data_IF_418712402137
#
_entry.id   IF_418712402137
#
_cell.length_a   1.000
_cell.length_b   1.000
_cell.length_c   1.000
_cell.angle_alpha   90.00
_cell.angle_beta   90.00
_cell.angle_gamma   90.00
#
_symmetry.space_group_name_H-M   'P 1'
#
loop_
_entity.id
_entity.type
_entity.pdbx_description
1 polymer ?
#
# COMPACT_ATOMS: atom_id res chain seq x y z
N UNK A 1 9.14 -8.36 -3.84
CA UNK A 1 10.05 -7.18 -4.14
C UNK A 1 9.83 -6.30 -2.53
N UNK A 2 10.88 -6.90 -1.55
CA UNK A 2 11.76 -6.69 -0.08
C UNK A 2 12.61 -5.17 -0.46
N UNK A 3 12.15 -4.25 0.32
CA UNK A 3 12.83 -3.09 0.07
C UNK A 3 13.38 -3.55 1.22
N UNK A 4 15.08 -2.86 0.90
CA UNK A 4 16.05 -3.22 2.11
C UNK A 4 16.01 -2.17 3.04
N UNK A 5 15.73 -1.43 4.12
CA UNK A 5 15.91 -0.52 5.05
C UNK A 5 17.51 -0.57 5.18
N UNK A 6 18.34 0.18 4.45
CA UNK A 6 19.89 1.02 4.90
C UNK A 6 19.81 1.60 6.26
N UNK A 7 20.21 1.42 7.11
CA UNK A 7 20.20 1.74 8.47
C UNK A 7 21.86 2.86 8.54
N UNK A 8 22.04 4.06 8.02
CA UNK A 8 22.99 4.53 8.23
C UNK A 8 23.69 4.97 9.62
N UNK A 9 24.56 3.77 10.24
CA UNK A 9 25.39 4.38 11.38
C UNK A 9 25.81 5.53 10.59
N UNK A 10 26.14 6.69 11.77
CA UNK A 10 26.53 8.28 11.44
C UNK A 10 27.33 7.58 13.09
N UNK A 11 28.48 8.00 12.89
CA UNK A 11 29.49 7.43 13.63
C UNK A 11 30.42 9.08 13.71
N UNK A 12 29.73 9.86 14.41
CA UNK A 12 30.69 11.10 14.95
C UNK A 12 31.45 10.79 15.95
N UNK A 13 32.76 10.79 15.37
CA UNK A 13 34.04 10.81 16.39
C UNK A 13 34.81 12.47 16.25
N UNK A 14 34.22 12.57 17.23
CA UNK A 14 35.06 14.55 17.86
C UNK A 14 36.42 13.93 18.40
N UNK A 15 37.47 14.65 17.71
CA UNK A 15 38.68 13.99 18.36
C UNK A 15 39.00 15.52 19.34
N UNK A 16 39.92 14.39 20.40
CA UNK A 16 40.04 15.09 21.70
C UNK A 16 41.31 16.86 21.16
N UNK A 17 41.19 17.76 21.15
CA UNK A 17 42.14 18.98 21.18
C UNK A 17 43.11 18.74 22.50
N UNK A 18 43.83 18.55 22.20
CA UNK A 18 45.58 18.46 22.63
C UNK A 18 46.27 20.22 23.36
N UNK A 19 45.32 21.35 23.89
CA UNK A 19 45.54 22.30 23.95
C UNK A 19 47.31 22.01 25.02
N UNK A 20 48.54 22.18 24.39
CA UNK A 20 49.80 22.30 24.68
C UNK A 20 50.52 23.89 24.74
N UNK A 21 50.64 24.11 25.92
CA UNK A 21 51.10 25.42 26.06
C UNK A 21 52.58 25.62 27.17
N UNK A 22 53.41 25.61 26.46
CA UNK A 22 54.96 26.33 26.66
C UNK A 22 55.13 26.51 28.40
N UNK A 23 56.42 25.81 28.51
CA UNK A 23 57.25 26.33 29.51
C UNK A 23 57.91 27.41 29.65
N UNK A 24 58.16 27.69 31.32
CA UNK A 24 59.17 29.29 31.32
C UNK A 24 60.50 28.82 32.10
N UNK A 25 60.87 29.31 31.64
CA UNK A 25 62.55 28.69 32.02
C UNK A 25 63.01 29.34 33.52
N UNK A 26 63.99 28.52 34.46
CA UNK A 26 64.52 29.37 34.94
C UNK A 26 64.80 30.25 36.53
N UNK A 27 65.34 29.31 37.78
CA UNK A 27 66.27 30.01 38.29
C UNK A 27 66.56 28.59 39.19
N UNK A 28 67.99 28.73 38.94
CA UNK A 28 68.98 27.39 39.92
C UNK A 28 69.42 28.45 41.50
N UNK A 29 68.92 27.93 42.38
CA UNK A 29 69.69 27.84 43.93
C UNK A 29 70.32 26.70 43.95
N UNK A 30 71.65 26.81 44.51
CA UNK A 30 72.87 26.59 44.91
C UNK A 30 73.00 24.61 45.36
N UNK A 31 73.57 23.74 44.90
CA UNK A 31 73.41 22.53 45.66
C UNK A 31 74.24 22.60 47.11
N UNK A 32 73.21 22.59 48.14
CA UNK A 32 73.69 21.88 49.36
C UNK A 32 73.74 20.38 49.36
N UNK A 33 74.30 19.86 50.28
CA UNK A 33 74.51 18.98 50.26
C UNK A 33 72.55 18.16 50.97
N UNK A 34 72.07 17.61 50.35
CA UNK A 34 70.70 17.14 51.04
C UNK A 34 71.16 16.24 51.73
N UNK A 35 71.86 16.41 53.04
CA UNK A 35 71.83 14.56 54.32
C UNK A 35 69.99 14.60 54.13
N UNK A 36 69.78 13.16 53.70
CA UNK A 36 68.43 12.87 53.77
C UNK A 36 68.29 12.43 55.12
N UNK A 37 67.64 13.69 56.19
CA UNK A 37 66.90 13.35 56.77
C UNK A 37 65.37 13.85 56.82
N UNK A 38 64.86 13.24 55.87
CA UNK A 38 63.55 12.44 55.39
C UNK A 38 63.14 11.53 55.03
N UNK A 39 61.75 11.21 55.33
CA UNK A 39 60.67 9.79 55.48
C UNK A 39 60.59 9.30 53.74
N UNK A 40 61.65 9.32 53.40
CA UNK A 40 61.46 8.59 52.22
C UNK A 40 60.93 7.25 51.51
N UNK A 41 61.05 6.55 52.47
CA UNK A 41 60.34 5.12 52.82
C UNK A 41 58.35 5.70 52.71
N UNK A 42 57.91 6.47 53.17
CA UNK A 42 57.09 6.86 53.62
C UNK A 42 56.50 8.15 52.66
N UNK A 43 57.14 8.96 51.79
CA UNK A 43 56.68 9.33 49.91
C UNK A 43 56.59 8.21 49.08
N UNK A 44 57.45 7.45 49.25
CA UNK A 44 57.46 6.30 48.26
C UNK A 44 56.19 5.37 48.59
N UNK A 45 55.59 5.20 49.62
CA UNK A 45 54.03 4.41 49.79
C UNK A 45 52.92 5.03 49.79
N UNK A 46 53.30 6.83 49.67
CA UNK A 46 52.74 7.53 49.24
C UNK A 46 52.29 7.68 48.01
N UNK A 47 53.09 7.44 47.02
CA UNK A 47 53.36 7.32 45.70
C UNK A 47 52.44 6.31 45.16
N UNK A 48 53.00 5.16 46.14
CA UNK A 48 52.48 3.81 45.21
C UNK A 48 50.90 3.89 45.38
N UNK A 49 50.36 4.06 46.54
CA UNK A 49 49.00 3.93 47.05
C UNK A 49 48.07 5.24 46.15
N UNK A 50 48.69 6.48 45.50
CA UNK A 50 48.40 7.22 44.82
C UNK A 50 48.23 6.67 43.50
N UNK A 51 49.36 5.81 42.85
CA UNK A 51 49.04 5.20 41.64
C UNK A 51 47.80 3.94 41.57
N UNK A 52 47.78 3.45 42.64
CA UNK A 52 47.00 2.28 42.61
C UNK A 52 45.37 2.96 42.57
N UNK A 53 45.21 4.11 43.57
CA UNK A 53 44.10 4.97 43.81
C UNK A 53 44.34 5.37 42.11
N UNK A 54 44.88 5.84 41.27
CA UNK A 54 44.80 6.52 40.09
C UNK A 54 44.09 5.46 39.34
N UNK A 55 44.83 4.28 39.32
CA UNK A 55 44.35 3.04 38.49
C UNK A 55 43.19 2.74 38.90
N UNK A 56 42.42 2.42 39.74
CA UNK A 56 41.12 2.40 40.55
C UNK A 56 39.97 3.34 39.73
N UNK A 57 40.48 4.69 40.16
CA UNK A 57 39.70 5.69 39.56
C UNK A 57 39.29 5.70 38.37
N UNK A 58 40.05 5.05 37.32
CA UNK A 58 40.25 4.71 35.78
C UNK A 58 39.74 3.71 35.20
N UNK A 59 39.34 3.26 36.10
CA UNK A 59 38.72 1.33 35.78
C UNK A 59 37.18 1.87 36.01
N UNK A 60 36.83 2.59 37.20
CA UNK A 60 35.64 2.78 37.70
C UNK A 60 35.08 3.93 36.65
N UNK A 61 35.83 5.09 35.87
CA UNK A 61 35.36 5.78 34.96
C UNK A 61 35.11 5.02 33.43
N UNK A 62 35.99 4.19 33.57
CA UNK A 62 35.65 3.09 32.23
C UNK A 62 34.49 2.53 32.32
N UNK A 63 34.28 1.98 33.32
CA UNK A 63 32.69 0.81 33.88
C UNK A 63 31.62 1.89 33.78
N UNK A 64 31.90 3.12 34.25
CA UNK A 64 30.46 4.29 34.16
C UNK A 64 30.49 4.51 32.62
N UNK A 65 31.39 4.80 31.81
CA UNK A 65 30.99 4.93 30.40
C UNK A 65 30.39 3.86 29.50
N UNK A 66 31.33 2.74 30.02
CA UNK A 66 30.83 1.72 29.51
C UNK A 66 29.31 1.21 29.49
N UNK A 67 28.60 1.62 31.12
CA UNK A 67 27.23 1.25 31.27
C UNK A 67 26.64 2.54 30.96
N UNK A 68 26.89 3.89 31.07
CA UNK A 68 26.14 4.43 30.51
C UNK A 68 25.65 4.75 28.75
N UNK A 69 26.79 4.18 28.11
CA UNK A 69 26.53 3.41 27.01
C UNK A 69 25.82 2.57 26.76
N UNK A 70 25.91 1.44 26.87
CA UNK A 70 24.90 0.37 27.29
C UNK A 70 23.58 0.73 27.36
N UNK A 71 23.19 1.58 28.72
CA UNK A 71 21.78 2.28 28.50
C UNK A 71 20.99 3.35 27.35
N UNK A 72 22.29 3.89 27.24
CA UNK A 72 21.88 4.95 25.60
C UNK A 72 21.16 3.70 24.81
N UNK A 73 22.40 2.41 24.06
CA UNK A 73 21.78 1.56 23.29
C UNK A 73 20.77 0.64 23.66
N UNK A 74 20.21 0.34 25.23
CA UNK A 74 18.76 -0.27 25.46
C UNK A 74 17.84 0.85 25.18
N UNK A 75 17.84 2.21 25.50
CA UNK A 75 16.64 3.54 25.54
C UNK A 75 16.25 3.58 23.96
N UNK A 76 17.41 3.44 23.10
CA UNK A 76 17.48 3.51 21.64
C UNK A 76 16.37 1.81 21.41
N UNK A 77 17.26 0.64 21.11
CA UNK A 77 16.29 -0.50 21.48
C UNK A 77 14.63 -0.28 21.67
N UNK A 78 14.26 0.11 23.09
CA UNK A 78 12.97 -0.10 23.61
C UNK A 78 12.22 0.89 23.08
N UNK A 79 12.75 2.82 22.30
CA UNK A 79 12.13 3.02 21.64
C UNK A 79 11.72 2.58 19.85
N UNK A 80 12.57 1.60 19.63
CA UNK A 80 12.25 0.78 17.81
C UNK A 80 11.71 -0.04 18.31
N UNK A 81 11.52 -1.08 19.80
CA UNK A 81 10.31 -1.86 19.76
C UNK A 81 9.01 -1.05 20.08
N UNK A 82 8.85 0.06 20.13
CA UNK A 82 7.77 0.76 20.56
C UNK A 82 7.05 0.87 19.14
N UNK A 83 8.37 1.73 18.05
CA UNK A 83 7.59 2.22 17.03
C UNK A 83 7.32 0.69 16.32
N UNK A 84 7.69 -0.23 15.99
CA UNK A 84 7.81 -1.79 15.88
C UNK A 84 6.20 -2.14 15.93
N UNK A 85 5.24 -1.83 17.21
CA UNK A 85 4.57 -2.32 17.91
C UNK A 85 3.10 -2.12 17.48
N UNK A 86 3.79 -0.43 16.99
CA UNK A 86 2.40 0.71 16.67
C UNK A 86 2.13 0.27 15.19
N UNK A 87 3.63 -0.10 14.07
CA UNK A 87 2.89 -0.20 13.10
C UNK A 87 2.67 -1.40 12.76
N UNK A 88 3.09 -2.64 13.32
CA UNK A 88 2.25 -3.76 13.95
C UNK A 88 0.95 -3.07 14.04
N UNK A 89 0.23 -2.51 14.85
CA UNK A 89 -1.02 -2.55 15.16
C UNK A 89 -1.85 -1.81 14.24
N UNK A 90 -1.37 -1.09 13.23
CA UNK A 90 -1.88 -0.08 12.61
C UNK A 90 -2.01 -1.00 10.60
N UNK A 91 -0.64 -2.45 10.68
CA UNK A 91 -1.00 -3.07 9.56
C UNK A 91 -2.74 -4.14 9.72
N UNK A 92 -2.46 -4.80 11.71
CA UNK A 92 -3.71 -5.22 11.77
C UNK A 92 -4.47 -4.44 11.48
N UNK A 93 -4.63 -3.31 11.88
CA UNK A 93 -6.22 -2.31 11.83
C UNK A 93 -6.36 -2.55 10.07
N UNK A 94 -5.81 -2.28 9.65
CA UNK A 94 -5.97 -2.26 8.21
C UNK A 94 -6.52 -3.63 7.73
N UNK A 95 -5.23 -4.74 7.82
CA UNK A 95 -5.98 -6.04 7.50
C UNK A 95 -7.98 -6.11 7.80
N UNK A 96 -8.25 -6.12 9.38
CA UNK A 96 -9.75 -6.43 9.89
C UNK A 96 -10.30 -5.04 8.62
N UNK A 97 -9.92 -4.39 8.46
CA UNK A 97 -10.94 -3.40 7.61
C UNK A 97 -10.90 -4.05 6.25
N UNK A 98 -9.80 -4.60 5.32
CA UNK A 98 -10.14 -5.40 4.25
C UNK A 98 -10.76 -6.07 4.15
N UNK A 99 -10.81 -7.33 5.64
CA UNK A 99 -11.13 -9.13 5.52
C UNK A 99 -12.96 -8.07 5.37
N UNK A 100 -13.34 -6.97 6.81
CA UNK A 100 -14.38 -6.86 6.16
C UNK A 100 -15.14 -6.13 5.12
N UNK A 101 -14.77 -5.08 4.65
CA UNK A 101 -14.52 -5.07 2.92
C UNK A 101 -14.73 -6.10 1.73
N UNK A 102 -14.05 -6.90 2.00
CA UNK A 102 -14.12 -8.25 1.23
C UNK A 102 -15.11 -9.47 1.42
N UNK A 103 -15.86 -8.80 2.58
CA UNK A 103 -16.52 -10.06 3.49
C UNK A 103 -17.80 -9.54 2.49
N UNK A 104 -17.94 -7.51 2.92
CA UNK A 104 -19.47 -7.03 2.28
C UNK A 104 -19.76 -7.27 0.58
N UNK A 105 -18.51 -7.19 -0.07
CA UNK A 105 -18.21 -7.49 -1.83
C UNK A 105 -18.86 -8.70 -2.13
N UNK A 106 -18.72 -9.81 -1.31
CA UNK A 106 -19.15 -11.46 -1.17
C UNK A 106 -20.28 -11.58 -1.13
N UNK A 107 -20.83 -10.73 -0.02
CA UNK A 107 -21.89 -10.77 0.11
C UNK A 107 -23.23 -9.85 -0.52
N UNK A 108 -22.67 -8.79 -1.00
CA UNK A 108 -23.45 -8.14 -2.70
C UNK A 108 -23.40 -9.02 -3.94
N UNK A 109 -22.33 -9.98 -3.54
CA UNK A 109 -22.23 -10.86 -5.20
C UNK A 109 -23.20 -11.60 -4.91
N UNK A 110 -23.29 -12.51 -3.54
CA UNK A 110 -24.51 -13.72 -3.51
C UNK A 110 -26.18 -12.61 -3.71
N UNK A 111 -26.16 -11.35 -3.08
CA UNK A 111 -26.89 -11.02 -3.75
C UNK A 111 -27.54 -10.57 -5.02
N UNK A 112 -26.75 -10.37 -5.76
CA UNK A 112 -26.78 -10.06 -7.19
C UNK A 112 -26.92 -11.74 -8.33
N UNK A 113 -26.35 -12.74 -7.34
CA UNK A 113 -26.40 -13.69 -8.03
C UNK A 113 -27.56 -14.54 -7.87
N UNK A 114 -28.43 -14.51 -6.47
CA UNK A 114 -29.57 -14.51 -5.69
C UNK A 114 -30.76 -13.66 -7.59
N UNK A 115 -30.72 -12.49 -7.54
CA UNK A 115 -31.24 -11.58 -7.98
C UNK A 115 -30.94 -12.13 -9.86
N UNK A 116 -30.47 -12.14 -10.23
CA UNK A 116 -29.82 -12.65 -11.59
C UNK A 116 -30.89 -13.91 -11.45
N UNK A 117 -30.38 -15.17 -10.87
CA UNK A 117 -31.37 -16.20 -10.96
C UNK A 117 -33.20 -16.15 -10.89
N UNK A 118 -33.65 -14.95 -10.35
CA UNK A 118 -34.56 -14.99 -10.20
C UNK A 118 -35.19 -14.47 -11.54
N UNK A 119 -34.40 -13.16 -12.02
CA UNK A 119 -34.79 -12.56 -13.20
C UNK A 119 -34.69 -13.43 -14.56
N UNK A 120 -33.93 -14.73 -14.57
CA UNK A 120 -33.47 -15.22 -15.29
C UNK A 120 -35.04 -16.51 -15.67
N UNK A 121 -35.42 -17.05 -14.46
CA UNK A 121 -36.51 -17.77 -14.72
C UNK A 121 -37.70 -17.18 -14.79
N UNK A 122 -37.96 -15.58 -14.16
CA UNK A 122 -39.00 -14.80 -14.74
C UNK A 122 -38.89 -14.53 -16.01
N UNK A 123 -37.50 -14.63 -16.68
CA UNK A 123 -37.48 -14.27 -18.29
C UNK A 123 -38.00 -15.92 -18.82
N UNK A 124 -37.84 -16.54 -18.55
CA UNK A 124 -37.91 -18.20 -18.91
C UNK A 124 -39.25 -18.39 -19.18
N UNK A 125 -40.27 -18.10 -18.03
CA UNK A 125 -41.57 -18.14 -17.45
C UNK A 125 -42.34 -17.15 -18.73
N UNK A 126 -42.14 -15.89 -18.77
CA UNK A 126 -42.52 -15.21 -19.61
C UNK A 126 -42.43 -15.90 -21.09
N UNK A 127 -41.16 -15.84 -21.50
CA UNK A 127 -41.10 -16.57 -22.61
C UNK A 127 -41.57 -17.61 -22.74
N UNK A 128 -41.83 -18.80 -22.03
CA UNK A 128 -42.82 -19.62 -22.34
C UNK A 128 -44.74 -18.98 -22.43
N UNK A 129 -44.91 -18.02 -21.43
CA UNK A 129 -45.99 -17.74 -21.88
C UNK A 129 -46.51 -17.36 -23.31
N UNK A 130 -46.21 -16.43 -23.92
CA UNK A 130 -45.75 -15.86 -24.66
C UNK A 130 -45.67 -16.85 -25.91
N UNK A 131 -45.19 -17.79 -25.87
CA UNK A 131 -44.83 -18.80 -26.94
C UNK A 131 -46.41 -19.92 -27.08
N UNK A 132 -46.85 -19.86 -25.46
CA UNK A 132 -47.98 -20.81 -25.60
C UNK A 132 -49.19 -20.02 -25.85
N UNK A 133 -49.31 -18.32 -25.82
CA UNK A 133 -50.42 -17.41 -25.93
C UNK A 133 -50.25 -17.69 -27.62
N UNK A 134 -49.02 -17.34 -28.54
CA UNK A 134 -49.07 -17.33 -29.49
C UNK A 134 -49.72 -18.42 -30.41
N UNK A 135 -49.17 -19.49 -29.38
CA UNK A 135 -49.88 -21.19 -30.76
C UNK A 135 -50.98 -21.06 -30.41
N UNK A 136 -51.15 -20.97 -29.39
CA UNK A 136 -52.80 -21.32 -28.58
C UNK A 136 -53.96 -19.99 -29.07
N UNK A 137 -54.74 -19.43 -28.22
CA UNK A 137 -56.01 -18.60 -28.13
C UNK A 137 -55.35 -17.42 -29.83
N UNK A 138 -53.70 -17.02 -29.39
CA UNK A 138 -53.99 -15.97 -30.82
C UNK A 138 -54.40 -16.25 -32.03
N UNK A 139 -53.21 -17.60 -31.95
CA UNK A 139 -53.15 -18.13 -33.77
C UNK A 139 -54.78 -18.53 -33.85
N UNK A 140 -55.55 -19.51 -33.14
CA UNK A 140 -56.78 -19.42 -33.32
C UNK A 140 -57.63 -18.02 -33.71
N UNK A 141 -57.97 -17.15 -33.04
CA UNK A 141 -58.38 -15.86 -33.26
C UNK A 141 -57.87 -15.52 -34.44
N UNK A 142 -56.59 -15.19 -34.76
CA UNK A 142 -55.84 -14.90 -35.75
C UNK A 142 -56.38 -15.58 -37.24
N UNK A 143 -56.99 -16.79 -37.43
CA UNK A 143 -57.33 -17.15 -38.47
C UNK A 143 -58.68 -17.12 -38.75
N UNK A 144 -59.46 -17.19 -37.58
CA UNK A 144 -60.72 -16.42 -37.37
C UNK A 144 -61.29 -15.04 -38.01
N UNK A 145 -60.57 -14.22 -37.75
CA UNK A 145 -60.90 -13.12 -38.26
C UNK A 145 -59.89 -12.62 -39.42
N UNK A 146 -58.51 -13.66 -39.98
CA UNK A 146 -58.40 -13.46 -41.22
C UNK A 146 -59.63 -13.69 -42.48
N UNK A 147 -59.97 -15.08 -42.29
CA UNK A 147 -61.29 -15.68 -42.87
C UNK A 147 -62.49 -14.54 -43.10
N UNK A 148 -63.43 -14.09 -41.72
CA UNK A 148 -63.64 -12.39 -42.26
C UNK A 148 -63.66 -11.64 -42.32
N UNK A 149 -62.27 -11.13 -42.92
CA UNK A 149 -61.52 -10.38 -44.15
C UNK A 149 -61.78 -10.81 -44.74
N UNK A 150 -61.30 -11.91 -45.00
CA UNK A 150 -61.66 -12.61 -46.58
C UNK A 150 -62.80 -12.40 -47.25
N UNK A 151 -63.95 -12.46 -46.13
CA UNK A 151 -65.51 -12.72 -46.55
C UNK A 151 -65.65 -11.20 -46.73
N UNK A 152 -65.15 -10.53 -46.29
CA UNK A 152 -65.21 -8.77 -46.18
C UNK A 152 -64.34 -8.48 -47.28
N UNK A 153 -63.92 -8.86 -48.41
CA UNK A 153 -63.01 -8.53 -49.12
C UNK A 153 -61.27 -7.56 -48.82
N UNK A 154 -61.16 -7.54 -47.84
CA UNK A 154 -60.01 -6.95 -46.49
C UNK A 154 -58.75 -7.70 -46.85
N UNK A 155 -57.96 -7.29 -46.57
CA UNK A 155 -56.65 -7.82 -46.51
C UNK A 155 -56.29 -7.98 -44.86
N UNK A 156 -55.68 -9.67 -45.12
CA UNK A 156 -54.94 -9.94 -43.78
C UNK A 156 -54.32 -9.23 -43.35
N UNK A 157 -54.57 -9.80 -41.68
CA UNK A 157 -53.67 -8.98 -41.25
C UNK A 157 -52.27 -9.05 -41.19
N UNK A 158 -51.61 -7.93 -40.60
CA UNK A 158 -50.09 -8.24 -40.66
C UNK A 158 -49.47 -8.83 -39.54
N UNK A 159 -48.50 -9.37 -39.65
CA UNK A 159 -48.05 -10.85 -38.56
C UNK A 159 -47.67 -9.92 -37.08
N UNK A 160 -48.01 -10.88 -36.02
CA UNK A 160 -47.21 -10.27 -34.74
C UNK A 160 -46.41 -9.81 -34.62
N UNK A 161 -45.15 -10.48 -35.31
CA UNK A 161 -43.92 -9.57 -35.02
C UNK A 161 -43.56 -8.71 -35.89
N UNK A 162 -44.70 -7.95 -36.55
CA UNK A 162 -44.24 -6.81 -37.06
C UNK A 162 -44.67 -5.39 -35.81
N UNK A 163 -45.96 -6.01 -34.93
CA UNK A 163 -46.35 -4.67 -33.41
C UNK A 163 -44.70 -5.45 -33.09
N UNK A 164 -44.18 -6.40 -32.79
CA UNK A 164 -43.54 -6.47 -31.68
C UNK A 164 -42.08 -5.64 -32.09
N UNK A 165 -41.88 -6.10 -33.09
CA UNK A 165 -40.80 -5.22 -33.75
C UNK A 165 -40.61 -3.24 -33.91
N UNK A 166 -42.34 -3.01 -33.93
CA UNK A 166 -42.05 -1.31 -33.69
C UNK A 166 -41.89 -1.59 -32.48
N UNK A 167 -42.48 -1.84 -31.24
CA UNK A 167 -42.36 -1.93 -30.13
C UNK A 167 -40.98 -2.18 -29.82
N UNK A 168 -40.25 -2.75 -30.25
CA UNK A 168 -38.82 -3.11 -29.73
C UNK A 168 -38.07 -1.76 -30.27
N UNK A 169 -38.26 -1.39 -31.48
CA UNK A 169 -37.94 0.36 -32.35
C UNK A 169 -37.95 1.24 -31.19
N UNK A 170 -39.42 0.90 -30.61
CA UNK A 170 -39.77 2.47 -29.76
C UNK A 170 -39.29 2.52 -28.50
N UNK A 171 -39.26 1.15 -27.19
CA UNK A 171 -38.02 0.51 -26.60
C UNK A 171 -36.92 1.50 -26.72
N UNK A 172 -36.17 0.97 -27.89
CA UNK A 172 -34.58 1.47 -28.04
C UNK A 172 -34.26 2.99 -28.29
N UNK A 173 -35.40 3.76 -29.35
CA UNK A 173 -35.65 4.99 -28.98
C UNK A 173 -36.14 5.74 -27.68
N UNK A 174 -36.79 5.22 -26.44
CA UNK A 174 -36.96 5.76 -25.07
C UNK A 174 -35.80 5.61 -24.17
N UNK A 175 -35.37 4.31 -24.49
CA UNK A 175 -33.90 3.81 -24.01
C UNK A 175 -32.70 5.15 -24.25
N UNK A 176 -32.87 5.49 -25.96
CA UNK A 176 -31.80 6.46 -26.12
C UNK A 176 -31.88 8.14 -25.34
N UNK A 177 -33.38 8.17 -25.80
CA UNK A 177 -33.42 9.35 -25.06
C UNK A 177 -33.37 9.79 -23.77
N UNK A 178 -33.99 8.50 -22.71
CA UNK A 178 -33.86 8.40 -21.43
C UNK A 178 -32.19 8.00 -20.58
N UNK A 179 -31.54 7.33 -21.33
CA UNK A 179 -29.78 7.13 -21.65
C UNK A 179 -28.86 7.89 -20.54
N UNK A 180 -29.05 9.21 -21.50
CA UNK A 180 -27.93 10.58 -21.32
C UNK A 180 -27.89 10.58 -20.09
N UNK A 181 -29.17 10.81 -19.42
CA UNK A 181 -29.16 11.49 -17.74
C UNK A 181 -28.48 10.23 -16.29
N UNK A 182 -27.93 9.12 -16.66
CA UNK A 182 -28.16 8.11 -15.93
C UNK A 182 -26.60 7.94 -15.87
N UNK A 183 -25.13 8.86 -16.18
CA UNK A 183 -23.91 8.35 -16.71
C UNK A 183 -23.12 8.66 -15.29
N UNK A 184 -23.50 9.57 -14.31
CA UNK A 184 -22.43 10.43 -13.59
C UNK A 184 -22.86 10.67 -11.78
N UNK A 185 -23.67 10.89 -11.17
CA UNK A 185 -24.28 10.48 -10.20
C UNK A 185 -24.67 9.52 -9.08
N UNK A 186 -24.01 8.39 -9.24
CA UNK A 186 -24.18 7.56 -8.40
C UNK A 186 -22.92 6.45 -7.99
N UNK A 187 -22.14 7.13 -7.24
CA UNK A 187 -21.07 6.03 -6.75
C UNK A 187 -20.66 6.66 -5.36
N UNK A 188 -21.22 6.38 -3.97
CA UNK A 188 -21.21 7.00 -2.88
C UNK A 188 -19.56 6.48 -2.47
N UNK A 189 -18.63 6.48 -2.89
CA UNK A 189 -17.10 6.67 -2.58
C UNK A 189 -17.34 7.62 -1.29
N UNK A 190 -17.30 8.10 -0.13
CA UNK A 190 -17.15 8.49 1.23
C UNK A 190 -15.76 8.54 1.00
N UNK A 191 -14.72 9.91 0.47
CA UNK A 191 -13.25 10.68 0.76
C UNK A 191 -13.88 11.83 0.95
N UNK A 192 -13.23 12.28 2.09
CA UNK A 192 -13.13 13.42 2.81
C UNK A 192 -12.51 14.45 1.40
N UNK A 193 -13.03 15.60 1.79
CA UNK A 193 -12.55 16.99 0.66
C UNK A 193 -11.28 17.30 1.20
N UNK A 194 -10.01 17.05 0.14
CA UNK A 194 -8.86 17.61 0.47
C UNK A 194 -8.96 18.95 -0.59
N UNK A 195 -9.09 20.10 -0.17
CA UNK A 195 -8.81 21.17 -0.61
C UNK A 195 -7.27 21.51 -0.91
N UNK A 196 -7.42 21.56 -2.86
CA UNK A 196 -6.19 22.86 -2.91
C UNK A 196 -6.43 22.99 -4.42
N UNK A 197 -6.10 24.23 -5.20
CA UNK A 197 -6.59 24.42 -6.50
C UNK A 197 -5.39 24.58 -6.75
N UNK A 198 -4.93 24.01 -7.82
CA UNK A 198 -3.65 24.44 -8.70
C UNK A 198 -3.79 25.18 -10.05
N UNK A 199 -3.22 25.83 -10.27
CA UNK A 199 -3.84 27.27 -11.00
C UNK A 199 -3.41 26.54 -12.79
N UNK A 200 -3.85 26.76 -13.85
CA UNK A 200 -3.57 26.06 -15.18
C UNK A 200 -2.03 26.88 -15.56
N UNK A 201 -1.06 26.39 -15.94
CA UNK A 201 0.08 26.51 -16.48
C UNK A 201 0.78 26.17 -17.41
N UNK A 202 0.70 25.46 -18.58
CA UNK A 202 1.84 25.36 -19.28
C UNK A 202 2.72 25.98 -19.86
N UNK A 203 3.96 25.90 -19.72
CA UNK A 203 4.64 26.46 -20.99
C UNK A 203 5.13 25.19 -21.76
N UNK A 204 5.82 25.60 -22.87
CA UNK A 204 5.49 24.58 -24.20
C UNK A 204 6.98 24.42 -24.27
N UNK A 205 7.28 23.61 -24.47
CA UNK A 205 8.58 22.93 -24.98
C UNK A 205 9.85 22.74 -24.25
N UNK A 206 10.69 22.22 -24.55
CA UNK A 206 11.48 21.76 -26.05
C UNK A 206 13.01 20.89 -25.60
N UNK A 207 13.37 20.10 -25.89
CA UNK A 207 14.83 19.44 -26.23
C UNK A 207 15.44 18.38 -24.98
N UNK A 208 15.08 17.37 -26.26
CA UNK A 208 16.60 16.38 -26.25
C UNK A 208 17.04 16.19 -25.01
N UNK A 209 17.31 14.79 -24.65
CA UNK A 209 18.91 13.78 -24.89
C UNK A 209 18.40 12.11 -25.07
N UNK A 210 17.96 11.30 -26.07
CA UNK A 210 19.10 11.04 -26.50
C UNK A 210 20.21 10.13 -25.82
N UNK A 211 19.87 8.76 -25.76
CA UNK A 211 20.64 7.41 -25.81
C UNK A 211 20.85 6.57 -24.24
N UNK A 212 20.13 5.39 -24.53
CA UNK A 212 21.34 4.57 -24.74
C UNK A 212 21.10 3.17 -24.64
N UNK A 213 20.95 2.22 -25.85
CA UNK A 213 20.60 1.12 -26.40
C UNK A 213 21.27 0.16 -25.38
N UNK A 214 20.29 -1.22 -25.56
CA UNK A 214 20.77 -2.52 -24.95
C UNK A 214 19.96 -3.03 -24.63
N UNK A 215 19.25 -3.57 -25.18
CA UNK A 215 19.28 -4.76 -26.13
C UNK A 215 19.99 -6.59 -25.53
N UNK A 216 18.79 -7.46 -26.16
CA UNK A 216 18.63 -8.73 -26.06
C UNK A 216 18.66 -9.41 -24.19
N UNK A 217 18.37 -10.20 -23.95
CA UNK A 217 17.49 -11.85 -24.71
C UNK A 217 16.18 -12.58 -24.41
N UNK A 218 15.84 -12.68 -25.48
CA UNK A 218 14.99 -14.09 -25.19
C UNK A 218 15.44 -15.35 -24.71
N UNK A 219 14.84 -16.07 -23.81
CA UNK A 219 15.10 -17.05 -23.41
C UNK A 219 13.96 -17.94 -23.27
N UNK A 220 13.26 -18.85 -23.27
CA UNK A 220 12.33 -19.48 -23.70
C UNK A 220 13.30 -20.99 -23.12
N UNK A 221 12.83 -21.77 -22.49
CA UNK A 221 13.20 -22.85 -22.00
C UNK A 221 11.65 -23.78 -21.39
N UNK A 222 11.00 -24.23 -22.23
CA UNK A 222 10.25 -25.59 -22.06
C UNK A 222 11.22 -26.49 -21.50
N UNK A 223 10.78 -27.05 -19.94
CA UNK A 223 11.39 -28.45 -19.77
C UNK A 223 10.32 -29.62 -19.66
N UNK A 224 9.95 -30.26 -20.73
CA UNK A 224 9.20 -31.68 -20.45
C UNK A 224 10.24 -32.45 -19.81
N UNK A 225 9.69 -33.19 -18.90
CA UNK A 225 9.86 -34.37 -18.32
C UNK A 225 9.10 -35.36 -17.88
N UNK A 226 9.13 -35.98 -19.19
CA UNK A 226 8.27 -38.41 -19.30
C UNK A 226 9.14 -38.53 -18.32
N UNK A 227 7.90 -39.94 -17.63
CA UNK A 227 8.54 -41.03 -17.38
C UNK A 227 7.72 -41.46 -16.16
N UNK A 228 6.67 -42.17 -16.20
CA UNK A 228 6.25 -43.36 -16.68
C UNK A 228 6.45 -44.33 -15.40
N UNK A 229 5.34 -45.77 -15.46
CA UNK A 229 5.46 -46.58 -14.95
C UNK A 229 4.58 -46.43 -13.34
#
# INVERSE_FOLDING_TARGET
MYQQFSVASSSDYAPHATTTTSAATAAAPKSQPLVATGDWTTELVQLAKTAELKKHSLTLQLHTANIVAAHNTLEQKDKAIQDIKEQKNRLDSERVRLLNALAEINADRDKVDLLEASITRECADLRQQIQTLQDGEYAVAKRDVDRLRVELGQPPLPPLQTKLDEKTSQYLRDRRVTGEKRTVTDSPTDIPPVTTKRPRGRPKGSKNRVGKAGGNAASGSASATAGAA
#
